data_IF_898102072932
#
_entry.id   IF_898102072932
#
_cell.length_a   1.000
_cell.length_b   1.000
_cell.length_c   1.000
_cell.angle_alpha   90.00
_cell.angle_beta   90.00
_cell.angle_gamma   90.00
#
_symmetry.space_group_name_H-M   'P 1'
#
loop_
_entity.id
_entity.type
_entity.pdbx_description
1 polymer ?
#
# COMPACT_ATOMS: atom_id res chain seq x y z
N UNK A 1 37.59 -35.35 22.21
CA UNK A 1 38.11 -35.25 20.88
C UNK A 1 37.06 -35.23 20.17
N UNK A 2 36.92 -34.18 19.16
CA UNK A 2 36.41 -34.29 17.94
C UNK A 2 34.83 -34.10 17.90
N UNK A 3 34.29 -32.91 17.62
CA UNK A 3 32.31 -32.74 16.66
C UNK A 3 33.03 -33.69 15.60
N UNK A 4 31.66 -33.73 14.99
CA UNK A 4 31.18 -34.03 13.86
C UNK A 4 30.00 -33.58 13.47
N UNK A 5 29.61 -32.70 12.65
CA UNK A 5 28.49 -32.35 12.15
C UNK A 5 27.38 -33.44 10.46
N UNK A 6 26.91 -33.48 10.41
CA UNK A 6 26.05 -34.25 8.79
C UNK A 6 24.29 -33.86 9.13
N UNK A 7 24.28 -32.45 8.50
CA UNK A 7 23.06 -32.60 7.60
C UNK A 7 23.11 -32.81 6.09
N UNK A 8 22.24 -33.15 4.93
CA UNK A 8 20.87 -32.04 5.14
C UNK A 8 19.84 -33.42 4.09
N UNK A 9 18.88 -32.93 4.12
CA UNK A 9 17.66 -32.92 2.89
C UNK A 9 16.36 -33.46 3.48
N UNK A 10 15.39 -33.61 3.78
CA UNK A 10 13.88 -33.66 3.21
C UNK A 10 12.80 -32.23 3.14
N UNK A 11 12.67 -31.86 2.18
CA UNK A 11 11.98 -30.99 2.28
C UNK A 11 10.87 -30.97 2.34
N UNK A 12 9.84 -30.85 3.11
CA UNK A 12 7.86 -30.17 3.35
C UNK A 12 7.84 -28.91 2.96
N UNK A 13 7.76 -28.24 2.50
CA UNK A 13 6.79 -27.22 1.72
C UNK A 13 6.12 -26.47 3.02
N UNK A 14 6.50 -25.54 3.25
CA UNK A 14 5.47 -24.51 4.14
C UNK A 14 5.60 -23.25 3.28
N UNK A 15 3.45 -23.58 2.72
CA UNK A 15 3.08 -22.67 2.00
C UNK A 15 2.73 -21.37 3.22
N UNK A 16 3.93 -20.80 3.34
CA UNK A 16 3.28 -19.80 4.19
C UNK A 16 2.67 -18.18 3.18
N UNK A 17 1.95 -18.37 3.40
CA UNK A 17 1.34 -17.08 2.65
C UNK A 17 1.80 -15.88 3.56
N UNK A 18 2.71 -15.33 3.26
CA UNK A 18 3.75 -14.51 4.31
C UNK A 18 2.84 -13.00 4.22
N UNK A 19 2.14 -12.62 5.08
CA UNK A 19 1.09 -11.66 5.26
C UNK A 19 1.94 -10.80 5.91
N UNK A 20 3.53 -10.62 5.18
CA UNK A 20 4.02 -9.34 5.27
C UNK A 20 3.13 -7.91 4.81
N UNK A 21 3.02 -7.09 5.40
CA UNK A 21 1.94 -5.77 5.27
C UNK A 21 2.61 -4.99 4.16
N UNK A 22 1.90 -4.27 3.31
CA UNK A 22 2.45 -3.54 2.32
C UNK A 22 3.66 -2.92 2.39
N UNK A 23 4.53 -2.71 1.41
CA UNK A 23 5.94 -1.91 1.83
C UNK A 23 5.56 -0.49 2.24
N UNK A 24 4.92 -0.17 1.36
CA UNK A 24 4.18 1.32 1.74
C UNK A 24 3.64 1.65 3.04
N UNK A 25 3.19 0.17 3.35
CA UNK A 25 2.45 0.59 4.96
C UNK A 25 3.40 1.82 6.08
N UNK A 26 4.88 1.12 5.96
CA UNK A 26 5.39 1.68 6.92
C UNK A 26 6.03 3.11 6.81
N UNK A 27 5.68 3.40 5.61
CA UNK A 27 5.59 4.88 4.85
C UNK A 27 5.30 6.24 5.74
N UNK A 28 6.57 7.20 5.70
CA UNK A 28 6.29 8.72 6.77
C UNK A 28 5.72 9.24 5.71
N UNK A 29 5.09 10.39 5.70
CA UNK A 29 4.74 11.88 5.16
C UNK A 29 5.53 11.97 4.42
N UNK A 30 6.62 12.27 4.55
CA UNK A 30 7.70 12.63 3.01
C UNK A 30 7.58 11.84 2.12
N UNK A 31 8.11 10.17 2.64
CA UNK A 31 7.84 9.16 1.73
C UNK A 31 6.64 9.55 1.01
N UNK A 32 5.98 9.13 1.29
CA UNK A 32 4.09 9.01 0.38
C UNK A 32 3.82 10.82 0.01
N UNK A 33 4.31 12.07 0.66
CA UNK A 33 4.63 13.04 -0.74
C UNK A 33 5.70 12.56 -1.97
N UNK A 34 6.49 12.00 -1.78
CA UNK A 34 7.33 11.56 -3.04
C UNK A 34 6.23 10.61 -3.99
N UNK A 35 5.75 9.94 -3.24
CA UNK A 35 4.57 8.81 -3.89
C UNK A 35 3.80 9.47 -4.73
N UNK A 36 3.17 10.45 -4.13
CA UNK A 36 2.28 11.34 -5.17
C UNK A 36 2.61 12.16 -6.14
N UNK A 37 3.88 12.77 -6.25
CA UNK A 37 4.56 13.72 -7.46
C UNK A 37 5.04 12.67 -8.41
N UNK A 38 5.22 11.36 -7.94
CA UNK A 38 5.95 10.04 -8.73
C UNK A 38 4.62 9.77 -9.53
N UNK A 39 3.85 9.59 -9.02
CA UNK A 39 2.40 9.09 -9.18
C UNK A 39 1.24 9.96 -9.94
N UNK A 40 1.68 11.25 -9.93
CA UNK A 40 0.85 12.19 -10.96
C UNK A 40 -0.65 11.91 -10.19
N UNK A 41 -0.71 11.88 -8.49
CA UNK A 41 -1.05 11.97 -7.70
C UNK A 41 -1.14 12.85 -6.68
N UNK A 42 -2.50 13.41 -6.17
CA UNK A 42 -2.69 14.95 -5.37
C UNK A 42 -3.61 14.60 -4.17
N UNK A 43 -3.00 15.32 -3.38
CA UNK A 43 -3.50 15.54 -1.82
C UNK A 43 -3.63 16.50 -1.59
N UNK A 44 -4.83 17.33 -1.13
CA UNK A 44 -5.12 18.69 -0.93
C UNK A 44 -5.46 18.81 0.62
N UNK A 45 -5.60 17.57 1.80
CA UNK A 45 -5.92 17.30 2.83
C UNK A 45 -4.96 18.21 3.57
N UNK A 46 -6.07 18.43 4.98
CA UNK A 46 -5.09 19.17 6.06
C UNK A 46 -4.45 18.31 6.69
N UNK A 47 -4.63 16.96 6.81
CA UNK A 47 -3.75 15.98 7.57
C UNK A 47 -2.81 15.24 6.04
N UNK A 48 -1.36 15.22 6.57
CA UNK A 48 -0.85 14.51 5.73
C UNK A 48 -0.49 12.87 5.35
N UNK A 49 -0.81 12.30 4.54
CA UNK A 49 -0.89 11.20 3.79
C UNK A 49 0.34 10.24 4.53
N UNK A 50 0.64 9.00 4.99
CA UNK A 50 0.87 8.19 5.37
C UNK A 50 0.87 7.03 5.35
N UNK A 51 1.68 6.00 4.96
CA UNK A 51 1.62 4.60 4.78
C UNK A 51 0.38 3.84 5.21
N UNK A 52 0.34 4.51 6.27
CA UNK A 52 -0.88 3.52 7.05
C UNK A 52 -2.08 4.35 6.58
N UNK A 53 -2.38 5.62 6.03
CA UNK A 53 -3.41 6.22 5.61
C UNK A 53 -4.08 5.13 4.45
N UNK A 54 -3.06 5.39 3.11
CA UNK A 54 -3.03 4.78 2.16
C UNK A 54 -3.61 3.12 2.44
N UNK A 55 -3.08 2.38 3.25
CA UNK A 55 -3.76 0.89 3.57
C UNK A 55 -5.06 1.05 4.20
N UNK A 56 -5.01 2.12 4.85
CA UNK A 56 -6.38 2.09 5.54
C UNK A 56 -7.48 2.51 3.89
N UNK A 57 -6.73 3.74 2.62
CA UNK A 57 -7.59 3.37 2.02
C UNK A 57 -8.19 2.45 1.05
N UNK A 58 -7.02 1.90 0.94
CA UNK A 58 -7.11 0.59 -0.13
C UNK A 58 -8.01 -0.71 0.55
N UNK A 59 -7.91 -0.80 1.96
CA UNK A 59 -9.22 -1.77 2.55
C UNK A 59 -10.53 -0.84 2.44
N UNK A 60 -10.09 0.37 2.63
CA UNK A 60 -11.59 0.68 2.77
C UNK A 60 -12.37 1.34 1.06
N UNK A 61 -11.57 1.00 0.08
CA UNK A 61 -12.46 1.35 -1.83
C UNK A 61 -12.92 -0.33 -1.67
N UNK A 62 -12.55 -1.82 -0.80
CA UNK A 62 -13.02 -2.79 -1.24
C UNK A 62 -14.28 -2.99 -0.25
N UNK A 63 -14.15 -2.33 1.19
CA UNK A 63 -14.84 -2.65 1.85
C UNK A 63 -16.31 -1.46 2.21
N UNK A 64 -16.05 -0.35 1.68
CA UNK A 64 -16.87 0.22 1.59
C UNK A 64 -16.57 1.95 0.82
N UNK A 65 -16.92 1.05 -0.63
CA UNK A 65 -16.53 2.26 -1.81
C UNK A 65 -16.74 3.61 -1.40
N UNK A 66 -18.28 3.89 -1.02
CA UNK A 66 -18.76 5.07 -1.45
C UNK A 66 -18.27 5.85 0.05
N UNK A 67 -17.99 5.46 0.88
CA UNK A 67 -17.06 6.22 2.04
C UNK A 67 -15.94 6.64 1.69
N UNK A 68 -15.23 5.17 0.84
CA UNK A 68 -13.96 5.61 0.07
C UNK A 68 -13.78 7.18 -0.45
N UNK A 69 -14.92 7.15 -1.52
CA UNK A 69 -14.91 8.61 -2.53
C UNK A 69 -15.32 9.72 -1.60
N UNK A 70 -15.96 9.70 -0.78
CA UNK A 70 -16.40 10.66 0.47
C UNK A 70 -15.32 11.08 0.86
N UNK A 71 -14.39 10.28 1.46
CA UNK A 71 -13.04 10.64 2.17
C UNK A 71 -12.06 11.00 1.39
N UNK A 72 -12.18 10.66 0.29
CA UNK A 72 -11.25 11.43 -0.72
C UNK A 72 -11.71 12.89 -1.01
N UNK A 73 -12.80 13.13 -1.02
CA UNK A 73 -13.29 14.22 -1.13
C UNK A 73 -13.41 15.41 -0.47
N UNK A 74 -13.89 14.85 1.17
CA UNK A 74 -13.78 15.83 2.15
C UNK A 74 -12.55 15.82 3.08
N UNK A 75 -11.72 14.55 3.00
CA UNK A 75 -10.25 14.70 3.99
C UNK A 75 -9.59 14.85 2.48
N UNK A 76 -9.64 14.32 1.43
CA UNK A 76 -8.72 14.48 0.72
C UNK A 76 -8.13 15.51 -0.09
N UNK A 77 -9.24 16.67 -0.73
CA UNK A 77 -9.70 17.98 -0.98
C UNK A 77 -9.70 17.20 -2.47
N UNK A 78 -10.18 16.16 -2.85
CA UNK A 78 -10.00 15.97 -4.50
C UNK A 78 -11.83 15.93 -4.98
N UNK A 79 -11.59 17.50 -5.67
CA UNK A 79 -13.06 18.41 -5.68
C UNK A 79 -13.25 18.16 -6.90
N UNK A 80 -12.68 17.42 -7.91
CA UNK A 80 -12.97 17.16 -9.50
C UNK A 80 -12.68 15.16 -9.46
N UNK A 81 -13.16 15.13 -11.09
CA UNK A 81 -13.33 13.85 -11.50
C UNK A 81 -11.84 13.14 -11.61
N UNK A 82 -11.06 13.97 -12.03
CA UNK A 82 -9.36 13.80 -12.96
C UNK A 82 -8.82 13.07 -11.43
N UNK A 83 -9.26 14.74 -10.58
CA UNK A 83 -8.10 14.15 -9.60
C UNK A 83 -8.05 12.53 -8.79
N UNK A 84 -9.62 12.39 -8.72
CA UNK A 84 -9.93 11.19 -8.34
C UNK A 84 -9.39 9.86 -8.89
N UNK A 85 -9.55 10.47 -9.75
CA UNK A 85 -9.15 9.12 -10.94
C UNK A 85 -7.88 9.16 -11.08
N UNK A 86 -6.94 10.21 -11.24
CA UNK A 86 -5.86 10.04 -10.72
C UNK A 86 -5.30 9.11 -9.58
N UNK A 87 -5.77 9.63 -7.92
CA UNK A 87 -5.61 8.65 -7.44
C UNK A 87 -6.10 7.53 -6.88
N UNK A 88 -7.25 7.11 -6.77
CA UNK A 88 -7.61 5.54 -7.13
C UNK A 88 -6.33 4.95 -7.84
N UNK A 89 -6.25 5.86 -9.35
CA UNK A 89 -5.52 4.60 -10.20
C UNK A 89 -3.98 4.44 -9.86
N UNK A 90 -3.40 5.73 -9.00
CA UNK A 90 -2.19 5.20 -8.43
C UNK A 90 -2.22 4.45 -7.04
N UNK A 91 -3.39 4.25 -6.03
CA UNK A 91 -3.46 3.75 -5.37
C UNK A 91 -3.35 2.49 -5.78
N UNK A 92 -4.41 1.93 -6.06
CA UNK A 92 -4.56 0.57 -7.76
C UNK A 92 -2.89 -0.12 -7.70
N UNK A 93 -2.47 0.91 -8.34
CA UNK A 93 -1.07 0.68 -9.21
C UNK A 93 -0.26 0.04 -7.63
N UNK A 94 -0.18 1.27 -6.60
CA UNK A 94 0.39 1.08 -5.54
C UNK A 94 0.28 -0.90 -5.11
N UNK A 95 -1.04 -1.17 -4.94
CA UNK A 95 -1.45 -2.47 -4.50
C UNK A 95 -0.81 -3.39 -5.69
N UNK A 96 -0.95 -3.35 -6.56
CA UNK A 96 -1.01 -4.35 -7.47
C UNK A 96 0.76 -4.42 -7.42
N UNK A 97 1.54 -3.63 -7.52
CA UNK A 97 2.79 -3.66 -7.62
C UNK A 97 3.67 -4.54 -6.31
N UNK A 98 2.76 -4.52 -5.42
CA UNK A 98 3.34 -5.77 -4.63
C UNK A 98 2.92 -7.58 -4.56
N UNK A 99 2.01 -7.76 -5.55
CA UNK A 99 1.72 -9.19 -6.33
C UNK A 99 2.56 -9.48 -7.53
N UNK A 100 3.35 -8.22 -7.64
CA UNK A 100 4.39 -8.75 -9.17
C UNK A 100 5.52 -8.86 -8.89
N UNK A 101 6.12 -8.42 -7.45
CA UNK A 101 7.39 -9.15 -6.75
C UNK A 101 7.80 -10.80 -6.53
N UNK A 102 6.74 -11.77 -7.04
CA UNK A 102 6.55 -13.17 -6.49
C UNK A 102 7.16 -13.88 -7.54
#
# INVERSE_FOLDING_TARGET
PKSEQKSPDESKVTSTNSHDPPTFSTWNEEETAEWLKQSNAEWHGQESLTGSHLVFLSRLERESPEFFYDTLKNFGGLSNLTMLMNFTTALHRLCLDISSSG
#
